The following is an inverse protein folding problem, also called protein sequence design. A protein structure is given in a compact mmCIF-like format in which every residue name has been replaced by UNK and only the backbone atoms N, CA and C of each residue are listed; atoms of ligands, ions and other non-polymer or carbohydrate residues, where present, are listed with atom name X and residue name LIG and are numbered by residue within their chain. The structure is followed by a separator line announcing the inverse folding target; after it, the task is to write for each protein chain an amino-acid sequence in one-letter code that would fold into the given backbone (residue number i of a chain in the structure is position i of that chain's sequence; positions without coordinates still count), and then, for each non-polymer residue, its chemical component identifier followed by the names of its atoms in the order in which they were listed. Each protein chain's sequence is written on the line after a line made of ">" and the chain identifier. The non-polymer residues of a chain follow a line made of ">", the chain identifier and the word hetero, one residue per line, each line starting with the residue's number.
data_IF_800027117512
#
_entry.id   IF_800027117512
#
_cell.length_a   1.000
_cell.length_b   1.000
_cell.length_c   1.000
_cell.angle_alpha   90.00
_cell.angle_beta   90.00
_cell.angle_gamma   90.00
#
_symmetry.space_group_name_H-M   'P 1'
#
loop_
_entity.id
_entity.type
_entity.pdbx_description
1 polymer ?
#
# COMPACT_ATOMS: atom_id res chain seq x y z
N UNK A 1 -54.83 50.73 -18.11
CA UNK A 1 -54.23 49.23 -17.45
C UNK A 1 -53.32 48.78 -18.55
N UNK A 2 -51.97 49.53 -18.88
CA UNK A 2 -51.07 48.37 -19.67
C UNK A 2 -49.51 48.89 -19.03
N UNK A 3 -49.20 47.60 -18.14
CA UNK A 3 -47.91 48.54 -17.85
C UNK A 3 -47.25 47.15 -16.95
N UNK A 4 -47.89 46.36 -16.22
CA UNK A 4 -46.93 45.62 -14.93
C UNK A 4 -46.87 44.79 -15.59
N UNK A 5 -47.21 44.42 -16.96
CA UNK A 5 -46.92 42.68 -17.28
C UNK A 5 -45.89 42.41 -17.83
N UNK A 6 -44.90 43.61 -18.65
CA UNK A 6 -43.43 43.41 -18.81
C UNK A 6 -42.27 43.65 -17.46
N UNK A 7 -42.42 43.78 -16.77
CA UNK A 7 -41.69 44.14 -15.93
C UNK A 7 -40.84 42.37 -15.32
N UNK A 8 -42.17 41.60 -15.12
CA UNK A 8 -41.57 40.44 -14.10
C UNK A 8 -40.73 39.45 -15.44
N UNK A 9 -41.45 39.65 -16.54
CA UNK A 9 -40.64 38.40 -17.20
C UNK A 9 -38.91 39.19 -17.99
N UNK A 10 -38.65 40.30 -17.40
CA UNK A 10 -37.64 40.96 -18.19
C UNK A 10 -36.36 40.36 -16.72
N UNK A 11 -36.70 40.04 -15.36
CA UNK A 11 -35.73 39.51 -14.11
C UNK A 11 -35.73 37.90 -14.28
N UNK A 12 -37.01 37.08 -14.92
CA UNK A 12 -36.80 35.90 -15.60
C UNK A 12 -35.78 35.53 -15.87
N UNK A 13 -35.34 36.30 -17.11
CA UNK A 13 -34.40 36.33 -17.97
C UNK A 13 -33.19 36.47 -17.51
N UNK A 14 -32.69 37.81 -16.79
CA UNK A 14 -31.45 38.30 -15.88
C UNK A 14 -31.06 37.37 -15.32
N UNK A 15 -32.22 36.77 -14.11
CA UNK A 15 -31.65 35.48 -13.42
C UNK A 15 -31.18 34.29 -14.00
N UNK A 16 -32.01 33.62 -15.23
CA UNK A 16 -31.36 32.86 -15.75
C UNK A 16 -29.98 32.83 -16.20
N UNK A 17 -29.74 34.04 -17.07
CA UNK A 17 -28.51 34.21 -16.98
C UNK A 17 -27.21 34.49 -16.23
N UNK A 18 -27.82 34.72 -15.07
CA UNK A 18 -26.63 34.82 -13.43
C UNK A 18 -26.47 33.74 -13.11
N UNK A 19 -27.62 32.77 -13.09
CA UNK A 19 -27.10 31.19 -12.97
C UNK A 19 -25.89 30.54 -13.81
N UNK A 20 -27.09 30.75 -14.90
CA UNK A 20 -25.51 29.76 -16.02
C UNK A 20 -24.27 30.15 -15.94
N UNK A 21 -24.05 31.64 -15.77
CA UNK A 21 -22.64 32.49 -15.24
C UNK A 21 -22.22 31.66 -14.52
N UNK A 22 -22.94 31.30 -13.44
CA UNK A 22 -22.36 31.09 -12.14
C UNK A 22 -22.21 29.66 -12.29
N UNK A 23 -23.04 28.67 -12.99
CA UNK A 23 -22.42 27.55 -13.50
C UNK A 23 -21.43 27.30 -14.11
N UNK A 24 -21.08 28.17 -15.25
CA UNK A 24 -19.76 28.08 -15.91
C UNK A 24 -18.65 28.30 -14.87
N UNK A 25 -19.21 29.68 -14.43
CA UNK A 25 -17.50 29.82 -13.46
C UNK A 25 -17.33 28.74 -12.63
N UNK A 26 -18.25 28.06 -11.90
CA UNK A 26 -18.12 26.96 -10.72
C UNK A 26 -17.30 26.00 -11.58
N UNK A 27 -18.11 25.66 -12.82
CA UNK A 27 -17.42 24.31 -13.44
C UNK A 27 -15.62 24.79 -13.96
N UNK A 28 -15.43 25.63 -14.03
CA UNK A 28 -14.23 26.09 -14.45
C UNK A 28 -13.28 26.27 -13.70
N UNK A 29 -14.24 26.91 -12.20
CA UNK A 29 -13.09 26.69 -10.61
C UNK A 29 -12.82 25.11 -10.64
N UNK A 30 -13.91 24.09 -10.72
CA UNK A 30 -13.63 22.65 -10.50
C UNK A 30 -12.60 22.14 -11.45
N UNK A 31 -12.33 22.56 -12.89
CA UNK A 31 -11.33 22.12 -13.35
C UNK A 31 -9.61 22.67 -13.30
N UNK A 32 -10.00 24.16 -12.53
CA UNK A 32 -7.92 24.74 -12.41
C UNK A 32 -7.97 24.22 -10.81
N UNK A 33 -8.65 22.92 -10.44
CA UNK A 33 -8.07 22.65 -9.51
C UNK A 33 -7.37 21.02 -9.20
N UNK A 34 -6.93 20.81 -10.22
CA UNK A 34 -5.95 19.62 -10.56
C UNK A 34 -4.38 20.06 -10.33
N UNK A 35 -3.50 20.02 -9.61
CA UNK A 35 -2.26 20.06 -9.88
C UNK A 35 -1.80 21.31 -8.93
N UNK A 36 -1.75 21.49 -7.26
CA UNK A 36 -0.20 21.82 -6.59
C UNK A 36 -0.32 21.73 -5.55
N UNK A 37 0.42 19.97 -5.27
CA UNK A 37 0.61 20.24 -3.82
C UNK A 37 1.97 20.14 -3.93
N UNK A 38 2.14 21.56 -3.69
CA UNK A 38 4.19 21.76 -3.07
C UNK A 38 4.43 21.63 -1.78
N UNK A 39 4.79 20.42 -0.89
CA UNK A 39 5.29 20.50 0.64
C UNK A 39 6.38 21.31 0.48
N UNK A 40 6.40 22.37 0.86
CA UNK A 40 7.09 23.42 1.87
C UNK A 40 7.93 22.46 2.38
N UNK A 41 9.44 22.30 2.19
CA UNK A 41 10.29 22.21 3.70
C UNK A 41 10.15 23.03 4.16
N UNK A 42 9.83 22.82 5.64
CA UNK A 42 10.51 24.05 6.80
C UNK A 42 11.07 23.00 7.73
N UNK A 43 12.21 23.49 8.45
CA UNK A 43 12.77 22.35 9.40
C UNK A 43 12.49 22.70 10.26
N UNK A 44 12.64 22.00 11.71
CA UNK A 44 13.67 21.70 13.07
C UNK A 44 12.38 22.34 14.05
N UNK A 45 11.81 21.59 15.00
CA UNK A 45 12.38 21.42 16.74
C UNK A 45 11.57 19.38 17.04
N UNK A 46 12.09 18.29 16.95
CA UNK A 46 11.45 17.35 16.81
C UNK A 46 13.06 16.09 16.76
N UNK A 47 14.02 16.38 16.54
CA UNK A 47 15.27 16.08 16.27
C UNK A 47 15.59 14.86 16.72
N UNK A 48 15.42 15.01 18.26
CA UNK A 48 16.67 14.45 19.81
C UNK A 48 15.49 13.09 20.31
N UNK A 49 14.43 12.50 20.28
CA UNK A 49 13.83 11.31 20.14
C UNK A 49 14.38 10.42 18.69
N UNK A 50 13.98 11.06 17.41
CA UNK A 50 14.95 10.53 16.41
C UNK A 50 16.34 9.43 16.44
N UNK A 51 17.15 11.07 17.35
CA UNK A 51 18.55 10.59 17.44
C UNK A 51 18.88 9.39 18.23
N UNK A 52 18.41 9.30 19.09
CA UNK A 52 18.57 7.83 20.36
C UNK A 52 18.21 6.96 19.53
N UNK A 53 17.32 6.10 18.89
CA UNK A 53 17.08 5.68 17.53
C UNK A 53 17.97 5.26 16.68
N UNK A 54 19.03 6.47 16.53
CA UNK A 54 20.52 6.82 15.58
C UNK A 54 20.93 6.65 16.10
N UNK A 55 21.89 6.97 17.28
CA UNK A 55 23.38 6.51 18.52
C UNK A 55 23.13 5.27 19.13
N UNK A 56 22.13 4.17 19.20
CA UNK A 56 22.80 3.12 19.36
C UNK A 56 22.80 1.99 18.05
N UNK A 57 22.51 3.06 16.58
CA UNK A 57 22.93 2.16 15.40
C UNK A 57 24.10 2.68 14.75
N UNK A 58 25.26 3.26 15.58
CA UNK A 58 26.91 3.78 14.96
C UNK A 58 27.64 2.93 15.25
N UNK A 59 27.70 1.38 14.85
CA UNK A 59 28.44 0.68 14.53
C UNK A 59 27.60 -0.27 13.33
N UNK A 60 27.25 0.51 12.50
CA UNK A 60 26.78 -0.14 11.23
C UNK A 60 27.46 0.96 10.04
N UNK A 61 28.37 1.03 10.12
CA UNK A 61 29.00 1.56 8.81
C UNK A 61 28.25 1.42 7.44
N UNK A 62 28.62 2.60 6.85
CA UNK A 62 27.24 2.68 5.57
C UNK A 62 27.28 1.70 5.04
N UNK A 63 25.89 1.09 4.97
CA UNK A 63 25.49 -0.03 4.60
C UNK A 63 25.25 0.64 3.16
N UNK A 64 26.21 0.25 1.92
CA UNK A 64 25.61 0.26 0.51
C UNK A 64 23.92 0.15 0.34
N UNK A 65 23.88 1.57 -0.41
CA UNK A 65 22.46 1.48 -0.91
C UNK A 65 22.37 0.37 -1.93
N UNK A 66 23.51 -0.24 -2.36
CA UNK A 66 23.46 -1.22 -3.37
C UNK A 66 23.39 -2.56 -2.61
N UNK A 67 22.70 -2.44 -1.92
CA UNK A 67 22.13 -4.53 -1.72
C UNK A 67 21.89 -4.89 -2.66
N UNK A 68 22.47 -6.12 -2.99
CA UNK A 68 21.52 -6.44 -4.26
C UNK A 68 20.06 -6.99 -3.54
N UNK A 69 19.14 -6.02 -4.41
CA UNK A 69 17.50 -6.31 -4.04
C UNK A 69 16.78 -7.54 -4.37
N UNK A 70 17.83 -8.20 -4.48
CA UNK A 70 17.75 -10.02 -4.68
C UNK A 70 18.04 -10.92 -4.14
N UNK A 71 17.96 -10.46 -2.84
CA UNK A 71 18.52 -11.69 -1.56
C UNK A 71 17.62 -12.28 -0.72
N UNK A 72 16.09 -11.86 -0.77
CA UNK A 72 14.82 -12.10 0.35
C UNK A 72 13.52 -11.91 -0.26
N UNK A 73 12.97 -12.90 -0.29
CA UNK A 73 11.39 -13.00 -0.43
C UNK A 73 10.85 -12.95 0.86
N UNK A 74 10.09 -12.14 0.89
CA UNK A 74 8.63 -11.97 2.28
C UNK A 74 7.90 -12.73 1.52
N UNK A 75 7.14 -13.94 2.33
CA UNK A 75 6.19 -14.30 2.25
C UNK A 75 4.85 -14.34 3.25
N UNK A 76 3.49 -13.53 3.07
CA UNK A 76 2.90 -12.79 4.26
C UNK A 76 1.51 -14.33 4.00
N UNK A 77 1.54 -15.22 5.06
CA UNK A 77 0.13 -15.81 4.83
C UNK A 77 -0.77 -15.50 5.62
N UNK A 78 -2.06 -15.71 5.35
CA UNK A 78 -3.45 -14.81 5.18
C UNK A 78 -4.09 -16.20 5.25
N UNK A 79 -5.49 -15.63 6.18
CA UNK A 79 -7.08 -16.80 5.24
C UNK A 79 -8.35 -15.82 4.85
N UNK A 80 -8.64 -16.56 4.57
CA UNK A 80 -10.29 -15.89 4.43
C UNK A 80 -10.47 -15.16 4.98
N UNK A 81 -11.32 -15.59 6.52
CA UNK A 81 -11.67 -15.30 7.41
C UNK A 81 -10.51 -13.56 7.97
N UNK A 82 -9.41 -14.10 8.10
CA UNK A 82 -8.00 -12.60 8.82
C UNK A 82 -8.09 -11.72 7.80
N UNK A 83 -7.98 -12.27 6.76
CA UNK A 83 -7.77 -10.78 5.57
C UNK A 83 -8.33 -9.87 5.12
N UNK A 84 -9.68 -9.40 5.84
CA UNK A 84 -10.34 -8.62 5.43
C UNK A 84 -10.03 -7.61 7.15
N UNK A 85 -9.45 -7.79 8.13
CA UNK A 85 -9.23 -7.15 8.90
C UNK A 85 -7.98 -6.66 9.72
N UNK A 86 -6.83 -7.69 9.28
CA UNK A 86 -5.65 -7.92 9.59
C UNK A 86 -4.59 -7.27 8.54
N UNK A 87 -4.62 -7.88 7.12
CA UNK A 87 -4.05 -7.23 5.89
C UNK A 87 -4.13 -5.83 5.75
N UNK A 88 -5.28 -5.01 5.92
CA UNK A 88 -5.23 -3.74 5.22
C UNK A 88 -4.21 -2.86 6.62
N UNK A 89 -3.82 -3.42 7.94
CA UNK A 89 -2.79 -2.81 8.69
C UNK A 89 -1.34 -3.09 8.05
N UNK A 90 -1.07 -4.00 7.87
CA UNK A 90 -0.29 -4.93 7.45
C UNK A 90 0.35 -4.16 6.00
N UNK A 91 -0.15 -3.91 4.97
CA UNK A 91 -0.32 -3.37 3.87
C UNK A 91 -0.13 -2.17 3.73
N UNK A 92 -0.71 -1.00 5.22
CA UNK A 92 -0.48 0.15 5.33
C UNK A 92 0.47 0.39 6.24
N UNK A 93 1.81 -0.80 6.64
CA UNK A 93 3.09 -0.54 7.89
C UNK A 93 3.98 -1.23 6.86
N UNK A 94 4.01 -2.12 7.51
CA UNK A 94 5.85 -3.02 7.20
C UNK A 94 5.36 -3.61 5.88
N UNK A 95 4.67 -4.05 5.46
CA UNK A 95 4.98 -4.02 4.07
C UNK A 95 5.31 -3.21 2.75
N UNK A 96 5.01 -2.01 3.19
CA UNK A 96 5.81 -0.83 2.74
C UNK A 96 7.57 -0.44 2.36
N UNK A 97 7.95 -1.15 2.87
CA UNK A 97 9.57 -1.27 3.16
C UNK A 97 9.92 -2.11 1.85
N UNK A 98 9.39 -3.30 1.50
CA UNK A 98 9.83 -3.87 0.56
C UNK A 98 8.48 -4.83 -0.49
N UNK A 99 7.93 -3.67 -0.91
CA UNK A 99 6.28 -4.53 -1.59
C UNK A 99 7.07 -5.23 -2.61
N UNK A 100 7.95 -5.08 -3.57
CA UNK A 100 8.75 -5.48 -4.39
C UNK A 100 9.35 -7.26 -4.63
N UNK A 101 9.88 -7.53 -3.42
CA UNK A 101 9.75 -8.53 -2.65
C UNK A 101 9.08 -9.66 -1.78
N UNK A 102 7.77 -8.94 -1.45
CA UNK A 102 6.80 -9.52 -0.88
C UNK A 102 5.40 -9.94 -1.51
N UNK A 103 5.15 -11.19 -1.35
CA UNK A 103 4.22 -11.90 -2.15
C UNK A 103 3.33 -12.02 -0.31
N UNK A 104 2.09 -12.16 -1.17
CA UNK A 104 0.24 -12.75 0.23
C UNK A 104 0.18 -13.97 -0.86
N UNK A 105 0.76 -15.11 0.54
CA UNK A 105 -0.76 -16.27 -0.28
C UNK A 105 -1.90 -16.04 0.63
N UNK A 106 -2.92 -16.66 0.31
CA UNK A 106 -4.08 -16.62 0.44
C UNK A 106 -4.88 -17.50 0.27
N UNK A 107 -6.00 -18.55 1.52
CA UNK A 107 -6.90 -19.63 0.95
C UNK A 107 -8.17 -19.09 0.67
N UNK A 108 -8.48 -18.03 0.66
CA UNK A 108 -9.63 -17.16 0.43
C UNK A 108 -9.74 -15.80 -0.86
N UNK A 109 -10.29 -15.61 -1.30
CA UNK A 109 -9.96 -14.81 -2.51
C UNK A 109 -8.98 -13.64 -2.19
N UNK A 110 -7.85 -13.55 -3.39
CA UNK A 110 -6.96 -12.69 -3.45
C UNK A 110 -7.59 -11.64 -3.88
N UNK A 111 -8.19 -11.93 -5.25
CA UNK A 111 -9.24 -10.44 -5.44
C UNK A 111 -9.46 -9.47 -4.80
N UNK A 112 -9.40 -9.52 -3.26
CA UNK A 112 -9.95 -9.00 -2.17
C UNK A 112 -8.82 -7.83 -2.03
N UNK A 113 -8.00 -8.21 -2.37
CA UNK A 113 -6.41 -7.28 -2.10
C UNK A 113 -6.25 -6.19 -3.29
N UNK A 114 -7.03 -6.60 -4.41
CA UNK A 114 -6.77 -5.56 -5.54
C UNK A 114 -7.56 -3.92 -5.26
N UNK A 115 -8.63 -3.55 -3.91
CA UNK A 115 -9.16 -2.49 -3.84
C UNK A 115 -7.81 -1.86 -2.85
N UNK A 116 -6.87 -2.53 -2.30
CA UNK A 116 -5.92 -2.18 -1.47
C UNK A 116 -4.24 -1.83 -2.18
N UNK A 117 -3.86 -2.51 -2.54
CA UNK A 117 -2.75 -3.09 -4.03
C UNK A 117 -2.81 -2.19 -5.09
N UNK A 118 -1.79 -1.99 -5.33
CA UNK A 118 -1.36 -0.94 -6.46
C UNK A 118 -1.08 -2.20 -7.54
N UNK A 119 -2.09 -2.22 -8.85
CA UNK A 119 -1.62 -2.71 -9.68
C UNK A 119 -0.21 -3.85 -10.00
N UNK A 120 0.56 -3.26 -9.87
CA UNK A 120 2.12 -3.73 -10.20
C UNK A 120 1.89 -4.43 -8.97
N UNK A 121 1.70 -4.80 -7.77
CA UNK A 121 1.70 -5.81 -7.23
C UNK A 121 0.46 -7.20 -7.14
N UNK A 122 0.10 -7.13 -8.75
CA UNK A 122 -1.76 -8.09 -8.07
C UNK A 122 -0.96 -9.30 -8.73
N UNK A 123 0.49 -9.50 -9.18
CA UNK A 123 1.60 -10.84 -9.46
C UNK A 123 1.93 -11.37 -8.35
N UNK A 124 1.63 -10.30 -6.99
CA UNK A 124 2.99 -10.85 -5.90
C UNK A 124 1.30 -11.99 -5.28
N UNK A 125 0.46 -11.73 -5.09
CA UNK A 125 -0.72 -12.26 -4.95
C UNK A 125 -1.04 -13.66 -4.91
N UNK A 126 -1.29 -14.69 -4.58
CA UNK A 126 -1.09 -16.13 -4.86
C UNK A 126 -2.11 -16.56 -4.08
N UNK A 127 -3.48 -17.47 -4.36
CA UNK A 127 -4.26 -18.31 -4.23
C UNK A 127 -4.20 -19.13 -4.40
N UNK A 128 -3.66 -20.20 -2.95
CA UNK A 128 -3.14 -20.99 -2.78
C UNK A 128 -4.23 -22.59 -2.82
N UNK A 129 -5.66 -22.14 -2.74
CA UNK A 129 -6.56 -22.75 -3.44
C UNK A 129 -6.53 -24.51 -1.72
N UNK A 130 -5.59 -24.29 -1.25
CA UNK A 130 -6.10 -24.97 -0.37
C UNK A 130 -7.16 -25.00 0.79
N UNK A 131 -7.48 -25.97 1.61
CA UNK A 131 -8.89 -26.42 2.36
C UNK A 131 -9.01 -24.98 3.55
N UNK A 132 -9.77 -24.50 3.49
CA UNK A 132 -9.97 -23.56 4.48
C UNK A 132 -10.41 -24.09 6.22
N UNK A 133 -9.57 -24.64 6.67
CA UNK A 133 -9.18 -25.58 7.39
C UNK A 133 -8.55 -25.46 8.40
N UNK A 134 -8.29 -25.89 9.81
CA UNK A 134 -7.17 -25.63 10.48
C UNK A 134 -7.06 -27.00 11.01
N UNK A 135 -6.35 -27.85 9.93
CA UNK A 135 -6.18 -29.29 10.19
C UNK A 135 -4.65 -29.16 9.20
N UNK A 136 -3.75 -30.25 10.03
CA UNK A 136 -2.66 -30.29 9.43
C UNK A 136 -2.43 -30.80 8.42
N UNK A 137 -3.03 -31.32 7.48
CA UNK A 137 -3.24 -31.24 5.84
C UNK A 137 -3.26 -29.99 5.05
N UNK A 138 -4.18 -29.01 5.43
CA UNK A 138 -4.59 -27.77 5.16
C UNK A 138 -3.30 -26.61 5.42
N UNK A 139 -2.68 -26.55 6.45
CA UNK A 139 -1.59 -26.03 6.78
C UNK A 139 0.09 -26.57 5.83
N UNK A 140 -0.22 -27.67 6.02
CA UNK A 140 0.86 -28.16 4.50
C UNK A 140 1.00 -28.00 3.81
N UNK A 141 -0.71 -27.76 3.35
CA UNK A 141 -0.92 -27.46 1.51
C UNK A 141 -0.39 -26.01 1.60
N UNK A 142 -0.53 -25.34 2.83
CA UNK A 142 -0.63 -23.86 2.45
C UNK A 142 1.23 -23.52 2.65
N UNK A 143 1.64 -24.23 3.73
CA UNK A 143 3.15 -23.96 3.62
C UNK A 143 3.75 -24.04 2.16
N UNK A 144 3.33 -25.78 1.60
CA UNK A 144 3.98 -26.28 0.07
C UNK A 144 3.70 -25.00 -0.84
N UNK A 145 2.62 -24.23 -0.98
CA UNK A 145 2.21 -23.14 -1.82
C UNK A 145 3.02 -21.90 -1.30
N UNK A 146 3.75 -21.89 0.21
CA UNK A 146 4.60 -20.84 0.23
C UNK A 146 6.13 -21.01 -0.36
N UNK A 147 6.20 -22.58 -0.56
CA UNK A 147 7.66 -23.07 -0.65
C UNK A 147 7.98 -22.91 -2.18
N UNK A 148 6.68 -23.47 -2.90
CA UNK A 148 6.58 -23.46 -4.20
C UNK A 148 7.47 -22.00 -5.02
N UNK A 149 6.40 -20.77 -4.30
CA UNK A 149 6.90 -18.95 -4.73
C UNK A 149 8.29 -19.13 -4.65
N UNK A 150 8.79 -19.93 -3.63
CA UNK A 150 10.06 -19.22 -3.67
C UNK A 150 11.33 -20.48 -4.43
N UNK A 151 10.83 -21.64 -4.57
CA UNK A 151 11.24 -22.55 -5.70
C UNK A 151 11.50 -22.11 -6.98
N UNK A 152 10.42 -21.46 -7.63
CA UNK A 152 10.21 -21.04 -8.77
C UNK A 152 10.79 -19.89 -9.09
N UNK A 153 11.21 -19.06 -7.83
CA UNK A 153 12.06 -17.64 -7.86
C UNK A 153 13.55 -18.09 -7.30
N UNK A 154 14.03 -19.00 -7.07
CA UNK A 154 15.48 -19.80 -6.19
C UNK A 154 16.39 -18.71 -7.04
N UNK A 155 16.54 -18.17 -8.29
CA UNK A 155 17.63 -17.87 -8.59
C UNK A 155 17.72 -16.41 -8.18
N UNK A 156 16.51 -16.00 -8.03
CA UNK A 156 16.56 -14.28 -7.34
C UNK A 156 16.33 -14.42 -6.01
N UNK A 157 15.92 -15.48 -5.50
CA UNK A 157 16.04 -14.74 -4.04
C UNK A 157 16.75 -15.66 -3.08
N UNK A 158 17.61 -15.72 -2.23
CA UNK A 158 18.31 -16.24 -1.33
C UNK A 158 17.85 -16.76 -0.28
N UNK A 159 17.11 -15.93 0.30
CA UNK A 159 16.33 -15.97 1.63
C UNK A 159 15.28 -15.97 1.45
N UNK A 160 14.01 -16.76 1.81
CA UNK A 160 12.45 -17.17 2.33
C UNK A 160 12.80 -16.67 3.63
N UNK A 161 11.75 -15.69 4.00
CA UNK A 161 11.26 -15.56 5.10
C UNK A 161 9.41 -15.50 5.12
N UNK A 162 8.77 -16.44 6.18
CA UNK A 162 7.33 -16.40 6.20
C UNK A 162 7.11 -16.07 7.48
N UNK A 163 6.02 -15.44 7.03
CA UNK A 163 5.42 -14.71 8.42
C UNK A 163 3.54 -14.55 8.39
N UNK A 164 3.10 -14.97 9.42
CA UNK A 164 1.41 -14.79 9.79
C UNK A 164 0.79 -13.25 9.55
N UNK A 165 -0.05 -13.00 9.05
CA UNK A 165 -1.00 -11.83 9.02
C UNK A 165 -1.12 -11.54 10.84
N UNK A 166 -0.97 -11.92 11.60
CA UNK A 166 -0.71 -11.33 12.81
C UNK A 166 0.67 -10.91 13.46
N UNK A 167 1.73 -11.18 12.86
CA UNK A 167 3.13 -10.98 12.85
C UNK A 167 3.41 -9.61 12.33
N UNK A 168 4.34 -8.96 12.89
CA UNK A 168 4.68 -7.49 12.68
C UNK A 168 6.39 -7.61 12.78
N UNK A 169 7.16 -7.29 11.50
CA UNK A 169 8.37 -7.42 10.98
C UNK A 169 9.16 -6.11 10.84
N UNK A 170 10.07 -5.63 11.53
CA UNK A 170 11.19 -4.36 11.18
C UNK A 170 12.19 -5.29 10.02
N UNK A 171 11.44 -4.96 8.58
CA UNK A 171 12.23 -5.63 7.43
C UNK A 171 13.37 -4.73 7.53
N UNK A 172 13.72 -3.59 7.63
CA UNK A 172 14.99 -3.32 7.59
C UNK A 172 16.08 -4.03 8.39
N UNK A 173 16.07 -3.82 9.83
CA UNK A 173 16.52 -4.81 10.94
C UNK A 173 16.79 -5.99 10.16
N UNK A 174 15.78 -7.00 9.42
CA UNK A 174 15.79 -8.52 9.16
C UNK A 174 16.42 -8.26 8.05
N UNK A 175 16.84 -7.30 6.92
CA UNK A 175 17.83 -7.33 5.70
C UNK A 175 18.98 -6.74 6.23
N UNK A 176 19.10 -5.92 7.19
CA UNK A 176 20.51 -5.88 8.07
C UNK A 176 21.00 -7.13 8.80
N UNK A 177 20.22 -7.81 9.04
CA UNK A 177 20.69 -9.00 9.94
C UNK A 177 21.00 -10.20 9.05
N UNK A 178 20.37 -10.52 7.35
CA UNK A 178 20.74 -11.24 6.80
C UNK A 178 21.84 -11.23 6.35
N UNK A 179 22.52 -9.82 6.12
CA UNK A 179 23.50 -10.03 5.34
C UNK A 179 24.99 -10.24 5.86
N UNK A 180 24.49 -10.48 7.18
CA UNK A 180 25.50 -11.11 8.27
C UNK A 180 25.87 -12.59 7.88
N UNK A 181 24.74 -13.26 6.36
CA UNK A 181 25.01 -14.44 6.21
C UNK A 181 25.23 -14.40 4.66
N UNK A 182 25.57 -13.52 4.44
CA UNK A 182 25.23 -13.67 2.53
C UNK A 182 26.75 -13.28 2.13
#
# INVERSE_FOLDING_TARGET
>A
MRGFSLIVRQYSFLWSIMISIWIIIYLLILSLSSCASQSKKNNNTNSDIYSYFKVKSSNVDRIPTTLPTHGILLVIRTSNYTQRYRMPVILKTWFQFSPDTTYITTNGDAKYFHQFLSKQYHDHLHSTNCKQAHVIRALCCQSASEFQIYFENKNKYRWLCRFDDDQYVNVPLLIHYLKQFS
#
